data_IF_815942647434
#
_entry.id   IF_815942647434
#
_cell.length_a   1.000
_cell.length_b   1.000
_cell.length_c   1.000
_cell.angle_alpha   90.00
_cell.angle_beta   90.00
_cell.angle_gamma   90.00
#
_symmetry.space_group_name_H-M   'P 1'
#
loop_
_entity.id
_entity.type
_entity.pdbx_description
1 polymer ?
#
# COMPACT_ATOMS: atom_id res chain seq x y z
N UNK A 1 7.86 -85.57 -18.17
CA UNK A 1 7.74 -83.84 -18.58
C UNK A 1 7.70 -82.67 -17.15
N UNK A 2 9.01 -82.50 -17.33
CA UNK A 2 9.34 -81.56 -16.15
C UNK A 2 9.30 -80.13 -16.96
N UNK A 3 8.48 -79.25 -16.64
CA UNK A 3 8.46 -77.84 -17.19
C UNK A 3 9.05 -76.89 -15.87
N UNK A 4 10.18 -76.47 -16.51
CA UNK A 4 10.92 -75.49 -16.03
C UNK A 4 10.48 -74.04 -15.75
N UNK A 5 10.13 -73.47 -14.82
CA UNK A 5 9.74 -72.09 -14.78
C UNK A 5 10.78 -72.11 -13.77
N UNK A 6 11.60 -70.91 -14.78
CA UNK A 6 13.08 -69.58 -13.69
C UNK A 6 11.53 -68.38 -13.26
N UNK A 7 11.59 -68.06 -12.35
CA UNK A 7 11.29 -66.92 -12.20
C UNK A 7 12.07 -65.86 -11.94
N UNK A 8 12.40 -65.29 -13.04
CA UNK A 8 12.98 -63.81 -12.89
C UNK A 8 12.43 -62.47 -11.87
N UNK A 9 12.42 -62.26 -10.96
CA UNK A 9 12.00 -61.03 -10.45
C UNK A 9 12.89 -60.05 -10.63
N UNK A 10 12.16 -59.26 -11.71
CA UNK A 10 13.03 -57.84 -11.79
C UNK A 10 13.01 -56.63 -10.28
N UNK A 11 14.09 -56.67 -9.93
CA UNK A 11 14.15 -55.52 -8.54
C UNK A 11 13.54 -54.35 -9.18
N UNK A 12 13.29 -53.04 -8.43
CA UNK A 12 13.30 -51.95 -8.52
C UNK A 12 14.06 -51.53 -8.48
N UNK A 13 15.52 -51.01 -9.39
CA UNK A 13 16.36 -49.92 -9.38
C UNK A 13 16.06 -48.63 -8.51
N UNK A 14 16.13 -48.36 -7.65
CA UNK A 14 15.91 -47.47 -7.19
C UNK A 14 16.76 -45.96 -7.36
N UNK A 15 16.04 -45.18 -8.43
CA UNK A 15 17.12 -43.90 -9.09
C UNK A 15 17.13 -43.07 -7.72
N UNK A 16 17.71 -42.78 -8.11
CA UNK A 16 18.73 -41.84 -6.82
C UNK A 16 18.92 -40.31 -7.52
N UNK A 17 17.55 -39.51 -7.11
CA UNK A 17 17.48 -38.06 -7.67
C UNK A 17 18.25 -37.54 -6.91
N UNK A 18 19.45 -36.67 -7.56
CA UNK A 18 19.94 -35.64 -7.40
C UNK A 18 19.44 -34.10 -7.53
N UNK A 19 18.97 -34.19 -5.94
CA UNK A 19 18.11 -32.20 -6.10
C UNK A 19 19.35 -31.24 -6.29
N UNK A 20 19.74 -30.59 -7.56
CA UNK A 20 20.59 -29.73 -7.35
C UNK A 20 19.59 -28.69 -7.15
N UNK A 21 19.81 -27.45 -6.31
CA UNK A 21 19.07 -26.56 -6.01
C UNK A 21 19.62 -25.21 -7.86
N UNK A 22 18.60 -24.76 -8.09
CA UNK A 22 18.90 -23.96 -8.97
C UNK A 22 19.86 -22.47 -8.37
N UNK A 23 20.48 -21.84 -8.78
CA UNK A 23 21.28 -20.84 -8.61
C UNK A 23 20.19 -19.44 -8.76
N UNK A 24 20.37 -19.08 -7.89
CA UNK A 24 19.15 -17.29 -8.41
C UNK A 24 21.02 -16.02 -7.98
N UNK A 25 20.67 -15.91 -9.59
CA UNK A 25 21.27 -14.55 -10.00
C UNK A 25 21.41 -13.08 -9.16
N UNK A 26 22.36 -12.51 -8.43
CA UNK A 26 22.33 -11.11 -8.09
C UNK A 26 21.58 -10.55 -8.97
N UNK A 27 20.58 -9.37 -8.15
CA UNK A 27 20.62 -8.01 -9.58
C UNK A 27 21.75 -7.19 -9.29
N UNK A 28 21.92 -6.46 -10.45
CA UNK A 28 22.94 -5.66 -10.50
C UNK A 28 22.69 -4.38 -10.56
N UNK A 29 22.90 -3.54 -9.97
CA UNK A 29 22.51 -2.10 -10.11
C UNK A 29 23.65 -1.25 -11.07
N UNK A 30 22.87 -0.15 -12.09
CA UNK A 30 24.11 0.59 -12.73
C UNK A 30 24.50 1.15 -12.01
N UNK A 31 25.91 1.35 -12.62
CA UNK A 31 26.92 2.12 -12.22
C UNK A 31 26.66 3.78 -12.05
N UNK A 32 26.81 4.41 -10.64
CA UNK A 32 26.66 6.02 -10.45
C UNK A 32 27.42 6.75 -11.04
N UNK A 33 28.41 6.60 -11.69
CA UNK A 33 29.47 6.88 -12.45
C UNK A 33 29.27 8.32 -13.18
N UNK A 34 29.18 9.46 -12.46
CA UNK A 34 28.99 10.31 -13.27
C UNK A 34 27.03 11.05 -13.15
N UNK A 35 26.33 10.18 -12.11
CA UNK A 35 25.11 11.35 -11.46
C UNK A 35 25.20 11.78 -10.19
N UNK A 36 25.42 13.24 -10.81
CA UNK A 36 25.35 14.24 -9.58
C UNK A 36 24.70 13.17 -8.17
N UNK A 37 25.28 13.42 -6.77
CA UNK A 37 24.72 13.18 -5.76
C UNK A 37 23.66 13.94 -5.33
N UNK A 38 22.34 13.79 -5.20
CA UNK A 38 21.03 14.98 -5.35
C UNK A 38 21.38 15.56 -3.80
N UNK A 39 21.60 16.72 -4.13
CA UNK A 39 22.01 18.00 -2.62
C UNK A 39 20.39 17.96 -2.42
N UNK A 40 20.33 17.74 -1.31
CA UNK A 40 18.59 18.23 -0.28
C UNK A 40 18.80 19.75 -0.44
N UNK A 41 19.73 20.29 -0.83
CA UNK A 41 19.30 21.87 -0.56
C UNK A 41 18.90 22.18 -2.03
N UNK A 42 18.94 21.69 -2.88
CA UNK A 42 19.00 22.67 -3.84
C UNK A 42 17.28 21.34 -4.60
N UNK A 43 17.19 20.91 -4.19
CA UNK A 43 15.60 19.31 -3.96
C UNK A 43 14.70 20.86 -3.17
N UNK A 44 15.15 21.62 -1.95
CA UNK A 44 14.84 22.36 -1.05
C UNK A 44 14.46 23.84 -1.80
N UNK A 45 15.07 24.27 -2.56
CA UNK A 45 14.86 25.40 -3.01
C UNK A 45 13.97 25.38 -4.62
N UNK A 46 13.71 24.23 -4.97
CA UNK A 46 13.01 23.73 -6.27
C UNK A 46 11.26 24.23 -5.45
N UNK A 47 11.44 23.45 -4.24
CA UNK A 47 9.95 23.50 -3.75
C UNK A 47 9.43 24.45 -3.38
N UNK A 48 10.11 25.44 -2.48
CA UNK A 48 10.08 26.88 -2.30
C UNK A 48 9.45 27.53 -3.25
N UNK A 49 9.58 27.75 -4.61
CA UNK A 49 9.67 28.11 -5.43
C UNK A 49 8.32 28.18 -6.25
N UNK A 50 7.46 27.11 -5.63
CA UNK A 50 6.25 26.49 -6.76
C UNK A 50 4.99 26.36 -5.93
N UNK A 51 4.84 27.10 -4.94
CA UNK A 51 3.72 27.26 -3.76
C UNK A 51 2.83 28.65 -4.27
N UNK A 52 2.15 28.56 -5.29
CA UNK A 52 1.21 29.70 -5.81
C UNK A 52 0.44 30.74 -4.20
N UNK A 53 0.76 31.73 -3.95
CA UNK A 53 0.09 32.47 -2.79
C UNK A 53 -1.29 32.69 -3.31
N UNK A 54 -2.40 32.22 -2.35
CA UNK A 54 -3.89 33.53 -2.70
C UNK A 54 -3.68 34.37 -1.25
N UNK A 55 -3.45 35.34 -2.56
CA UNK A 55 -4.16 36.67 -2.31
C UNK A 55 -5.98 36.71 -1.81
N UNK A 56 -6.43 37.13 -0.56
CA UNK A 56 -7.39 37.40 -0.97
C UNK A 56 -7.92 38.24 -0.12
N UNK A 57 -8.32 40.08 -0.49
CA UNK A 57 -8.94 40.94 0.08
C UNK A 57 -10.49 41.12 -0.33
N UNK A 58 -10.50 40.60 0.95
CA UNK A 58 -11.96 41.44 1.21
C UNK A 58 -12.85 41.46 2.48
N UNK A 59 -13.22 42.43 3.18
CA UNK A 59 -14.01 42.97 4.16
C UNK A 59 -15.06 42.18 4.68
N UNK A 60 -15.37 41.95 6.04
CA UNK A 60 -16.54 42.30 6.40
C UNK A 60 -17.03 40.97 7.62
N UNK A 61 -17.47 41.22 8.77
CA UNK A 61 -18.49 41.27 9.52
C UNK A 61 -18.59 39.55 10.12
N UNK A 62 -18.08 39.30 11.57
CA UNK A 62 -18.64 38.75 12.47
C UNK A 62 -19.68 37.39 12.47
N UNK A 63 -19.51 36.06 11.93
CA UNK A 63 -19.65 34.72 12.75
C UNK A 63 -19.02 34.42 13.86
N UNK A 64 -19.63 33.35 15.10
CA UNK A 64 -18.53 32.68 15.95
C UNK A 64 -17.74 31.98 15.62
N UNK A 65 -16.17 31.82 15.99
CA UNK A 65 -15.47 30.89 14.99
C UNK A 65 -15.60 29.60 15.38
N UNK A 66 -16.28 28.57 14.88
CA UNK A 66 -16.29 27.00 14.85
C UNK A 66 -14.87 26.83 14.30
N UNK A 67 -14.29 26.34 15.49
CA UNK A 67 -12.66 25.90 15.11
C UNK A 67 -12.66 25.39 14.33
N UNK A 68 -11.59 25.28 13.05
CA UNK A 68 -10.82 24.64 11.99
C UNK A 68 -11.84 23.52 11.49
N UNK A 69 -12.84 23.98 10.99
CA UNK A 69 -12.86 22.76 9.98
C UNK A 69 -12.31 22.76 8.77
N UNK A 70 -10.96 22.01 9.02
CA UNK A 70 -10.12 21.28 7.84
C UNK A 70 -10.94 20.96 6.42
N UNK A 71 -10.91 22.36 6.05
CA UNK A 71 -11.41 22.23 3.84
C UNK A 71 -10.53 20.95 3.96
N UNK A 72 -10.24 19.49 3.80
CA UNK A 72 -9.92 18.22 3.38
C UNK A 72 -10.07 18.68 2.00
N UNK A 73 -9.34 18.94 1.16
CA UNK A 73 -9.32 19.03 -0.53
C UNK A 73 -10.20 17.87 -1.03
N UNK A 74 -11.47 17.55 -1.77
CA UNK A 74 -12.51 16.82 -2.26
C UNK A 74 -11.50 15.83 -2.48
N UNK A 75 -10.99 14.16 -1.74
CA UNK A 75 -10.23 13.16 -1.98
C UNK A 75 -10.90 12.90 -3.56
N UNK A 76 -9.67 13.42 -4.68
CA UNK A 76 -10.25 12.67 -5.82
C UNK A 76 -10.45 11.48 -5.97
N UNK A 77 -11.79 10.74 -6.04
CA UNK A 77 -12.08 9.33 -5.82
C UNK A 77 -13.45 9.11 -5.94
N UNK A 78 -13.76 7.74 -6.29
CA UNK A 78 -15.59 7.58 -5.90
C UNK A 78 -15.65 7.56 -4.46
N UNK A 79 -16.50 8.34 -3.84
CA UNK A 79 -16.84 8.20 -2.43
C UNK A 79 -17.41 7.14 -1.75
N UNK A 80 -17.37 6.46 -0.63
CA UNK A 80 -17.46 4.87 -0.09
C UNK A 80 -18.71 5.33 0.14
N UNK A 81 -19.87 4.23 -0.30
CA UNK A 81 -21.11 4.40 -0.25
C UNK A 81 -21.23 2.73 0.44
N UNK A 82 -22.53 2.78 1.20
CA UNK A 82 -23.00 1.14 2.34
C UNK A 82 -22.87 -0.20 0.90
N UNK A 83 -23.13 0.82 0.14
CA UNK A 83 -22.71 -0.48 -1.21
C UNK A 83 -21.86 -1.14 -1.24
N UNK A 84 -20.74 -0.47 -1.74
CA UNK A 84 -19.43 -0.57 -2.33
C UNK A 84 -18.29 -1.13 -1.07
N UNK A 85 -19.01 -0.63 -0.34
CA UNK A 85 -18.12 -1.21 0.74
C UNK A 85 -18.62 -3.26 0.88
N UNK A 86 -20.05 -3.41 0.98
CA UNK A 86 -20.74 -4.73 0.54
C UNK A 86 -19.90 -5.13 -0.53
N UNK A 87 -19.61 -5.02 -1.33
CA UNK A 87 -19.29 -5.80 -2.57
C UNK A 87 -17.68 -6.00 -1.80
N UNK A 88 -17.19 -5.66 -1.02
CA UNK A 88 -15.34 -6.28 -0.56
C UNK A 88 -15.88 -6.93 0.26
N UNK A 89 -14.24 -8.04 -0.12
CA UNK A 89 -14.32 -9.17 0.92
C UNK A 89 -14.13 -9.00 2.56
N UNK A 90 -14.63 -10.34 3.32
CA UNK A 90 -15.12 -9.49 4.30
C UNK A 90 -13.93 -9.14 5.62
N UNK A 91 -12.79 -9.74 4.95
CA UNK A 91 -11.38 -9.70 5.43
C UNK A 91 -11.17 -7.80 5.20
N UNK A 92 -11.66 -6.80 4.25
CA UNK A 92 -11.58 -5.68 3.71
C UNK A 92 -12.82 -4.45 4.50
N UNK A 93 -13.94 -5.56 4.88
CA UNK A 93 -15.18 -4.53 5.45
C UNK A 93 -14.77 -3.64 6.61
N UNK A 94 -14.88 -2.39 7.15
CA UNK A 94 -15.05 -1.80 7.84
C UNK A 94 -16.57 -1.94 8.33
N UNK A 95 -16.27 -1.24 9.88
CA UNK A 95 -17.37 -1.72 10.55
C UNK A 95 -18.31 -0.32 10.14
N UNK A 96 -19.19 -0.14 10.20
CA UNK A 96 -20.23 1.40 10.12
C UNK A 96 -19.96 1.85 11.67
N UNK A 97 -19.63 3.24 11.26
CA UNK A 97 -19.84 4.50 12.61
C UNK A 97 -21.24 4.63 12.99
N UNK A 98 -20.98 4.65 14.18
CA UNK A 98 -21.93 5.47 14.99
C UNK A 98 -21.90 6.86 15.26
N UNK A 99 -23.25 7.50 15.10
CA UNK A 99 -23.20 9.34 14.98
C UNK A 99 -22.93 9.39 16.15
N UNK A 100 -22.98 8.49 17.67
CA UNK A 100 -21.93 9.74 18.92
C UNK A 100 -20.86 8.95 18.54
N UNK A 101 -20.09 7.70 18.03
CA UNK A 101 -18.46 7.82 17.85
C UNK A 101 -18.04 8.97 16.67
N UNK A 102 -18.40 8.85 15.76
CA UNK A 102 -18.17 10.09 15.02
C UNK A 102 -18.09 11.65 15.98
N UNK A 103 -19.14 12.14 16.57
CA UNK A 103 -18.80 13.14 17.39
C UNK A 103 -17.82 12.71 18.31
N UNK A 104 -17.69 11.68 19.59
CA UNK A 104 -16.79 11.62 20.31
C UNK A 104 -15.46 11.72 19.61
N UNK A 105 -14.76 11.28 18.44
CA UNK A 105 -13.94 11.55 17.44
C UNK A 105 -13.22 12.65 16.80
N UNK A 106 -14.69 13.42 16.76
CA UNK A 106 -14.44 14.60 16.02
C UNK A 106 -14.00 15.93 17.31
N UNK A 107 -15.04 15.69 18.15
CA UNK A 107 -13.93 16.04 19.81
C UNK A 107 -13.15 15.74 20.30
N UNK A 108 -12.09 14.54 20.23
CA UNK A 108 -10.72 14.36 20.40
C UNK A 108 -11.12 13.50 21.52
N UNK A 109 -11.75 12.96 21.84
CA UNK A 109 -11.64 12.01 23.26
C UNK A 109 -12.60 12.21 24.62
N UNK A 110 -12.44 11.66 25.76
CA UNK A 110 -13.44 11.98 27.03
C UNK A 110 -12.29 13.51 27.30
N UNK A 111 -13.36 14.36 28.20
CA UNK A 111 -12.86 15.39 28.76
C UNK A 111 -11.93 14.87 30.67
#
# INVERSE_FOLDING_TARGET
MGSKVSSKMAAPTARVIQAVRPHAPMIKFPSREGIPKPNVQEALKTLLVTVPQPNSSASASAAPQILSRVTLPPIPGTPDTLASVQLLPARYRRRPLVVEEMDYIQRGGPE
#
